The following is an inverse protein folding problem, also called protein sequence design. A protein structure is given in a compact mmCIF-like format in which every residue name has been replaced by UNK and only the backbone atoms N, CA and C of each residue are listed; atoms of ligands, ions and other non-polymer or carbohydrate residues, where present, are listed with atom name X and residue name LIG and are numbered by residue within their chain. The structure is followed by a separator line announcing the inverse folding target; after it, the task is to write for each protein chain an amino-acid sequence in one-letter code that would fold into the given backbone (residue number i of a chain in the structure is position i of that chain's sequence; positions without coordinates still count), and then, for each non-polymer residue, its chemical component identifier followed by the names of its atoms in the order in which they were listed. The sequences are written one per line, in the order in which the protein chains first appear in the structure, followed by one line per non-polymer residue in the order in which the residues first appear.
data_IF_281119466644
#
_entry.id   IF_281119466644
#
_cell.length_a   1.000
_cell.length_b   1.000
_cell.length_c   1.000
_cell.angle_alpha   90.00
_cell.angle_beta   90.00
_cell.angle_gamma   90.00
#
_symmetry.space_group_name_H-M   'P 1'
#
loop_
_entity.id
_entity.type
_entity.pdbx_description
1 polymer ?
#
# COMPACT_ATOMS: atom_id res chain seq x y z
N UNK A 1 13.48 32.01 21.06
CA UNK A 1 13.24 32.71 19.56
C UNK A 1 15.00 31.72 18.96
N UNK A 2 14.44 31.14 17.10
CA UNK A 2 15.12 30.58 16.73
C UNK A 2 15.64 31.35 16.08
N UNK A 3 17.26 31.37 15.42
CA UNK A 3 17.91 32.37 14.94
C UNK A 3 18.23 31.53 13.70
N UNK A 4 17.46 32.24 12.49
CA UNK A 4 17.45 31.92 11.24
C UNK A 4 19.22 31.64 10.85
N UNK A 5 19.73 30.73 10.64
CA UNK A 5 21.17 30.36 10.04
C UNK A 5 21.35 31.18 9.06
N UNK A 6 22.45 31.99 8.94
CA UNK A 6 22.87 32.99 8.13
C UNK A 6 23.68 32.27 6.59
N UNK A 7 23.46 32.06 5.54
CA UNK A 7 23.53 31.13 4.25
C UNK A 7 24.36 32.25 3.44
N UNK A 8 25.48 31.74 2.87
CA UNK A 8 26.27 32.37 2.39
C UNK A 8 26.72 31.41 0.76
N UNK A 9 26.10 32.40 -0.43
CA UNK A 9 26.24 32.14 -2.01
C UNK A 9 27.74 31.90 -1.74
N UNK A 10 27.61 30.70 -2.81
CA UNK A 10 29.51 30.33 -3.45
C UNK A 10 29.86 31.23 -4.14
N UNK A 11 29.76 31.82 -4.51
CA UNK A 11 30.23 33.69 -5.25
C UNK A 11 30.98 34.07 -4.23
N UNK A 12 30.22 34.74 -3.20
CA UNK A 12 30.84 35.43 -1.93
C UNK A 12 31.71 34.54 -1.01
N UNK A 13 31.62 32.93 -1.00
CA UNK A 13 32.87 31.93 -0.10
C UNK A 13 34.01 32.08 -1.33
N UNK A 14 33.57 32.05 -2.69
CA UNK A 14 35.22 32.36 -3.26
C UNK A 14 35.85 33.38 -3.64
N UNK A 15 35.16 34.75 -3.39
CA UNK A 15 35.69 35.76 -3.03
C UNK A 15 36.48 35.72 -1.93
N UNK A 16 35.84 35.74 -0.52
CA UNK A 16 36.20 35.56 0.33
C UNK A 16 37.88 35.18 0.54
N UNK A 17 37.73 33.74 0.02
CA UNK A 17 38.72 32.77 0.04
C UNK A 17 39.60 33.47 -0.79
N UNK A 18 39.63 34.21 -2.14
CA UNK A 18 40.73 34.37 -2.67
C UNK A 18 41.32 35.63 -2.14
N UNK A 19 40.73 36.85 -1.51
CA UNK A 19 41.23 37.98 -0.60
C UNK A 19 42.40 37.04 0.59
N UNK A 20 41.73 36.23 0.84
CA UNK A 20 42.39 35.44 2.21
C UNK A 20 43.53 34.99 1.54
N UNK A 21 43.87 34.23 0.13
CA UNK A 21 45.38 33.69 -0.58
C UNK A 21 45.76 34.67 -1.40
N UNK A 22 45.83 36.11 -1.44
CA UNK A 22 46.21 36.85 -2.19
C UNK A 22 46.89 37.43 -0.93
N UNK A 23 47.31 37.48 0.12
CA UNK A 23 47.93 38.07 1.63
C UNK A 23 48.11 39.30 1.74
N UNK A 24 46.90 39.92 1.12
CA UNK A 24 46.77 41.25 1.85
C UNK A 24 46.02 41.24 2.79
N UNK A 25 45.80 40.56 3.60
CA UNK A 25 45.06 40.85 4.91
C UNK A 25 45.33 39.72 6.09
N UNK A 26 44.96 39.73 7.05
CA UNK A 26 45.16 38.47 8.13
C UNK A 26 43.52 38.29 8.43
N UNK A 27 43.85 36.94 8.59
CA UNK A 27 42.21 36.00 8.48
C UNK A 27 40.93 36.65 9.55
N UNK A 28 41.59 37.26 10.56
CA UNK A 28 41.11 38.32 11.15
C UNK A 28 40.65 39.74 10.90
N UNK A 29 41.41 40.46 10.03
CA UNK A 29 40.87 41.28 8.84
C UNK A 29 39.88 41.29 8.25
N UNK A 30 39.92 40.05 7.26
CA UNK A 30 38.99 39.53 6.40
C UNK A 30 37.80 39.06 7.26
N UNK A 31 37.77 38.47 8.56
CA UNK A 31 36.61 38.31 8.94
C UNK A 31 36.07 39.57 9.71
N UNK A 32 36.53 40.19 10.27
CA UNK A 32 36.24 41.66 10.68
C UNK A 32 35.62 42.74 9.67
N UNK A 33 36.24 42.54 8.03
CA UNK A 33 35.43 43.18 7.48
C UNK A 33 34.28 42.90 6.66
N UNK A 34 34.30 41.52 7.01
CA UNK A 34 32.89 40.56 6.12
C UNK A 34 32.08 40.14 6.92
N UNK A 35 32.43 40.61 8.47
CA UNK A 35 31.32 40.44 9.78
C UNK A 35 31.32 38.76 9.73
N UNK A 36 32.51 37.79 9.30
CA UNK A 36 32.19 36.53 9.80
C UNK A 36 33.11 36.02 10.32
N UNK A 37 32.70 34.96 10.86
CA UNK A 37 33.69 34.31 11.75
C UNK A 37 35.01 33.68 11.75
N UNK A 38 36.26 34.11 12.06
CA UNK A 38 37.46 33.45 11.55
C UNK A 38 37.40 31.99 10.92
N UNK A 39 36.65 31.06 12.04
CA UNK A 39 36.39 29.60 12.00
C UNK A 39 35.84 29.45 10.24
N UNK A 40 34.63 30.19 10.07
CA UNK A 40 33.95 29.95 8.49
C UNK A 40 35.29 30.05 7.29
N UNK A 41 36.00 31.05 7.45
CA UNK A 41 37.12 31.62 6.42
C UNK A 41 38.25 30.58 6.49
N UNK A 42 38.33 29.90 7.27
CA UNK A 42 39.19 29.04 7.60
C UNK A 42 38.71 27.41 6.86
N UNK A 43 37.75 27.49 7.66
CA UNK A 43 37.00 26.46 6.84
C UNK A 43 36.83 26.28 5.24
N UNK A 44 36.35 27.31 5.00
CA UNK A 44 35.98 27.50 3.05
C UNK A 44 37.41 27.53 2.46
N UNK A 45 38.49 28.59 3.20
CA UNK A 45 40.23 28.20 2.84
C UNK A 45 40.33 26.76 2.58
N UNK A 46 40.00 25.91 3.35
CA UNK A 46 40.17 24.51 3.74
C UNK A 46 39.67 23.88 2.30
N UNK A 47 38.52 23.70 2.17
CA UNK A 47 37.52 23.34 1.15
C UNK A 47 37.31 24.05 -0.33
N UNK A 48 38.20 25.12 -0.37
CA UNK A 48 38.58 25.60 -1.81
C UNK A 48 39.92 24.84 -2.25
N UNK A 49 40.86 24.83 -1.52
CA UNK A 49 42.14 24.31 -1.40
C UNK A 49 41.98 22.56 -2.22
N UNK A 50 41.21 22.06 -1.05
CA UNK A 50 40.75 20.63 -1.24
C UNK A 50 40.26 20.39 -2.95
N UNK A 51 39.29 21.32 -3.13
CA UNK A 51 38.56 21.24 -4.30
C UNK A 51 38.82 22.27 -5.67
N UNK A 52 40.02 22.76 -5.40
CA UNK A 52 40.40 23.52 -6.46
C UNK A 52 41.45 22.79 -7.65
N UNK A 53 41.74 21.66 -7.41
CA UNK A 53 42.00 20.70 -8.45
C UNK A 53 40.94 20.52 -9.63
N UNK A 54 39.49 19.99 -9.14
CA UNK A 54 38.44 20.29 -9.80
C UNK A 54 37.79 21.06 -10.90
N UNK A 55 38.36 22.59 -10.27
CA UNK A 55 38.13 23.38 -11.06
C UNK A 55 39.10 23.97 -12.46
N UNK A 56 40.34 23.21 -12.44
CA UNK A 56 41.45 22.87 -13.65
C UNK A 56 40.45 21.69 -14.46
N UNK A 57 40.61 20.41 -13.72
CA UNK A 57 39.84 19.38 -14.31
C UNK A 57 38.67 19.20 -14.35
N UNK A 58 37.97 19.87 -14.79
CA UNK A 58 36.25 20.08 -15.35
C UNK A 58 36.01 19.06 -16.28
N UNK A 59 36.59 18.51 -17.09
CA UNK A 59 36.96 17.89 -17.99
C UNK A 59 36.41 16.26 -17.80
N UNK A 60 37.05 15.49 -16.63
CA UNK A 60 37.44 14.60 -15.82
C UNK A 60 35.78 14.20 -14.87
N UNK A 61 35.74 15.90 -14.19
CA UNK A 61 34.40 15.49 -13.48
C UNK A 61 33.16 15.59 -14.10
N UNK A 62 33.42 16.01 -14.91
CA UNK A 62 31.93 16.01 -16.66
C UNK A 62 31.55 14.52 -17.00
N UNK A 63 33.22 14.02 -17.05
CA UNK A 63 33.50 12.80 -18.01
C UNK A 63 32.71 11.52 -16.90
N UNK A 64 33.08 11.20 -15.53
CA UNK A 64 32.77 10.82 -14.57
C UNK A 64 31.41 10.86 -14.30
N UNK A 65 30.77 12.00 -14.06
CA UNK A 65 29.13 12.33 -13.82
C UNK A 65 28.80 11.63 -15.41
N UNK A 66 28.79 11.88 -16.19
CA UNK A 66 27.86 11.36 -17.27
C UNK A 66 28.46 9.63 -17.76
N UNK A 67 29.21 9.07 -17.10
CA UNK A 67 29.38 8.05 -16.99
C UNK A 67 28.12 7.30 -16.21
N UNK A 68 28.56 7.81 -14.57
CA UNK A 68 27.85 7.37 -13.66
C UNK A 68 26.12 7.72 -14.36
N UNK A 69 25.69 8.51 -14.56
CA UNK A 69 24.37 9.04 -15.23
C UNK A 69 23.90 8.19 -15.97
N UNK A 70 25.00 7.55 -16.97
CA UNK A 70 24.74 6.30 -17.82
C UNK A 70 24.52 5.08 -17.69
N UNK A 71 25.42 4.64 -16.29
CA UNK A 71 24.99 3.41 -15.57
C UNK A 71 24.01 3.43 -14.96
N UNK A 72 23.43 4.58 -14.06
CA UNK A 72 22.27 4.47 -13.40
C UNK A 72 20.71 5.03 -14.43
N UNK A 73 21.35 5.30 -15.79
CA UNK A 73 20.25 5.11 -16.48
C UNK A 73 20.12 3.83 -17.23
N UNK A 74 20.86 2.89 -17.34
CA UNK A 74 20.70 1.81 -17.68
C UNK A 74 20.63 0.54 -16.81
N UNK A 75 21.06 0.92 -15.45
CA UNK A 75 20.43 -0.07 -14.04
C UNK A 75 18.31 0.23 -13.85
N UNK A 76 18.29 1.72 -14.02
CA UNK A 76 16.59 1.99 -14.24
C UNK A 76 16.02 1.40 -15.09
N UNK A 77 16.37 1.20 -16.61
CA UNK A 77 15.66 0.74 -17.21
C UNK A 77 15.85 -0.88 -17.33
N UNK A 78 16.91 -1.57 -17.14
CA UNK A 78 16.61 -2.85 -16.58
C UNK A 78 16.02 -3.43 -15.69
N UNK A 79 15.56 -2.53 -14.76
CA UNK A 79 14.74 -3.14 -13.49
C UNK A 79 13.32 -2.81 -13.99
N UNK A 80 13.51 -1.38 -14.81
CA UNK A 80 11.41 -1.36 -15.47
C UNK A 80 11.41 -2.26 -16.01
N UNK A 81 11.68 -2.68 -17.21
CA UNK A 81 11.90 -4.27 -17.64
C UNK A 81 11.52 -5.46 -16.55
N UNK A 82 12.30 -5.88 -15.81
CA UNK A 82 12.09 -6.79 -14.95
C UNK A 82 10.73 -6.32 -14.38
N UNK A 83 10.38 -5.02 -13.54
CA UNK A 83 9.50 -4.87 -13.07
C UNK A 83 7.94 -4.84 -13.95
N UNK A 84 8.10 -4.76 -15.33
CA UNK A 84 7.04 -5.14 -16.32
C UNK A 84 7.13 -6.38 -16.69
N UNK A 85 7.65 -7.24 -16.66
CA UNK A 85 7.74 -8.58 -17.06
C UNK A 85 7.01 -9.14 -15.60
N UNK A 86 7.80 -9.26 -14.65
CA UNK A 86 7.20 -9.82 -13.43
C UNK A 86 5.55 -9.16 -13.17
N UNK A 87 5.08 -7.85 -13.39
CA UNK A 87 3.57 -7.67 -13.55
C UNK A 87 3.15 -8.04 -14.65
N UNK A 88 3.52 -8.50 -15.79
CA UNK A 88 2.60 -9.15 -17.00
C UNK A 88 2.45 -10.65 -15.85
N UNK A 89 3.53 -11.20 -15.62
CA UNK A 89 3.29 -13.02 -15.53
C UNK A 89 2.51 -12.92 -13.85
N UNK A 90 2.36 -11.97 -12.90
CA UNK A 90 1.37 -11.90 -12.08
C UNK A 90 -0.34 -11.67 -12.73
N UNK A 91 -0.32 -10.29 -13.66
CA UNK A 91 -1.51 -10.58 -14.07
C UNK A 91 -2.19 -11.25 -14.16
N UNK A 92 -1.50 -12.21 -15.14
CA UNK A 92 -1.82 -13.82 -16.09
C UNK A 92 -1.96 -15.00 -14.60
N UNK A 93 -1.29 -14.80 -13.97
CA UNK A 93 -1.47 -16.15 -12.99
C UNK A 93 -2.83 -15.27 -11.89
N UNK A 94 -3.29 -14.01 -12.07
CA UNK A 94 -4.59 -13.82 -10.86
C UNK A 94 -4.99 -13.85 -11.52
N UNK A 95 -5.59 -13.61 -13.12
CA UNK A 95 -6.91 -14.00 -14.34
C UNK A 95 -6.57 -15.47 -14.44
N UNK A 96 -5.95 -16.33 -14.02
CA UNK A 96 -5.92 -17.86 -13.80
C UNK A 96 -6.37 -18.26 -12.60
N UNK A 97 -6.29 -17.43 -11.66
CA UNK A 97 -6.95 -18.32 -10.17
C UNK A 97 -7.82 -17.78 -9.94
N UNK A 98 -8.64 -16.32 -10.52
CA UNK A 98 -9.50 -16.14 -10.81
C UNK A 98 -10.92 -17.10 -11.12
N UNK A 99 -10.49 -17.46 -12.40
CA UNK A 99 -11.05 -18.63 -13.38
C UNK A 99 -11.00 -20.10 -13.28
N UNK A 100 -9.98 -20.61 -12.57
CA UNK A 100 -9.98 -21.78 -11.97
C UNK A 100 -10.89 -21.70 -10.84
N UNK A 101 -10.48 -21.06 -9.65
CA UNK A 101 -10.66 -20.79 -8.27
C UNK A 101 -11.99 -20.26 -8.21
N UNK A 102 -12.82 -21.26 -7.25
CA UNK A 102 -14.39 -21.14 -6.86
C UNK A 102 -13.69 -19.72 -5.69
N UNK A 103 -14.45 -18.98 -5.15
CA UNK A 103 -14.28 -18.01 -4.57
C UNK A 103 -14.14 -18.68 -2.95
N UNK A 104 -15.58 -19.75 -2.52
CA UNK A 104 -14.88 -20.59 -1.38
C UNK A 104 -13.70 -21.19 -1.02
N UNK A 105 -12.58 -21.89 -2.39
CA UNK A 105 -11.27 -22.26 -1.88
C UNK A 105 -10.49 -21.19 -1.66
N UNK A 106 -10.88 -20.09 -2.49
CA UNK A 106 -9.62 -18.93 -2.20
C UNK A 106 -9.70 -18.48 -1.15
N UNK A 107 -11.04 -18.43 -0.63
CA UNK A 107 -10.57 -18.45 1.20
C UNK A 107 -9.70 -19.15 2.14
N UNK A 108 -9.83 -20.25 1.97
CA UNK A 108 -8.39 -21.15 2.27
C UNK A 108 -6.98 -20.70 2.26
N UNK A 109 -7.02 -20.03 1.13
CA UNK A 109 -5.26 -19.52 0.58
C UNK A 109 -5.08 -18.43 1.56
N UNK A 110 -5.83 -17.95 2.26
CA UNK A 110 -5.61 -16.71 3.56
C UNK A 110 -4.87 -17.45 4.72
N UNK A 111 -3.76 -16.58 4.57
CA UNK A 111 -2.16 -16.89 6.25
C UNK A 111 -2.49 -15.92 6.79
N UNK A 112 -2.97 -16.15 8.52
CA UNK A 112 -2.58 -14.85 9.38
C UNK A 112 -1.50 -15.16 9.40
N UNK A 113 -0.55 -15.44 9.45
CA UNK A 113 1.18 -15.83 9.61
C UNK A 113 1.91 -15.04 8.66
N UNK A 114 1.25 -15.08 7.61
CA UNK A 114 1.90 -13.88 6.58
C UNK A 114 2.95 -12.68 6.81
N UNK A 115 3.81 -12.45 5.90
CA UNK A 115 4.12 -10.95 6.65
C UNK A 115 3.12 -9.31 5.97
N UNK A 116 1.98 -10.24 4.70
CA UNK A 116 1.25 -9.36 4.45
C UNK A 116 -0.05 -9.37 5.20
N UNK A 117 -0.82 -8.18 5.57
CA UNK A 117 -1.52 -7.89 5.81
C UNK A 117 -3.24 -8.47 5.23
N UNK A 118 -3.99 -9.58 6.38
CA UNK A 118 -5.08 -9.83 5.69
C UNK A 118 -5.85 -9.52 4.70
N UNK A 119 -5.90 -7.65 5.02
CA UNK A 119 -6.44 -6.97 3.86
C UNK A 119 -6.11 -7.36 2.48
N UNK A 120 -4.47 -6.97 2.41
CA UNK A 120 -3.40 -7.56 1.05
C UNK A 120 -4.05 -8.43 0.28
N UNK A 121 -3.83 -9.65 1.50
CA UNK A 121 -4.28 -11.29 0.97
C UNK A 121 -5.65 -11.45 0.44
N UNK A 122 -6.59 -10.35 0.93
CA UNK A 122 -8.04 -10.73 0.46
C UNK A 122 -8.37 -10.11 -0.70
N UNK A 123 -7.23 -8.42 -0.82
CA UNK A 123 -7.46 -7.76 -2.44
C UNK A 123 -7.15 -8.71 -3.30
N UNK A 124 -5.86 -9.42 -3.21
CA UNK A 124 -5.03 -10.29 -4.64
C UNK A 124 -6.00 -11.48 -4.58
N UNK A 125 -6.24 -11.71 -3.56
CA UNK A 125 -7.56 -13.26 -3.81
C UNK A 125 -9.20 -13.06 -4.41
N UNK A 126 -9.22 -11.64 -4.52
CA UNK A 126 -10.49 -11.02 -5.27
C UNK A 126 -11.50 -11.57 -3.84
N UNK A 127 -11.33 -11.27 -2.94
CA UNK A 127 -12.22 -12.03 -1.80
C UNK A 127 -12.58 -10.69 -0.90
N UNK A 128 -13.98 -10.33 -0.39
CA UNK A 128 -14.87 -9.71 0.47
C UNK A 128 -14.38 -10.21 1.47
N UNK A 129 -13.82 -9.39 2.31
CA UNK A 129 -13.33 -9.67 4.19
C UNK A 129 -14.37 -10.17 4.68
N UNK A 130 -15.45 -9.78 4.84
CA UNK A 130 -16.60 -10.29 5.70
C UNK A 130 -16.67 -12.27 4.73
N UNK A 131 -16.39 -12.20 3.83
CA UNK A 131 -16.52 -13.86 3.50
C UNK A 131 -15.83 -14.48 4.29
N UNK A 132 -14.43 -14.45 4.84
CA UNK A 132 -13.80 -14.65 5.57
C UNK A 132 -14.50 -14.94 7.00
N UNK A 133 -15.31 -14.14 7.49
CA UNK A 133 -16.00 -14.49 8.81
C UNK A 133 -17.67 -15.49 8.45
N UNK A 134 -18.03 -15.07 7.52
CA UNK A 134 -18.75 -15.69 7.25
C UNK A 134 -19.19 -17.29 7.64
N UNK A 135 -19.81 -17.62 8.68
CA UNK A 135 -20.22 -19.10 8.45
C UNK A 135 -21.83 -19.10 7.63
N UNK A 136 -22.06 -19.92 7.24
CA UNK A 136 -23.20 -20.43 6.49
C UNK A 136 -24.27 -20.70 7.31
N UNK A 137 -24.95 -20.23 7.64
CA UNK A 137 -25.96 -20.58 8.34
C UNK A 137 -27.08 -22.16 7.48
N UNK A 138 -26.67 -23.22 7.54
CA UNK A 138 -28.07 -23.78 6.99
C UNK A 138 -29.51 -23.97 7.18
N UNK A 139 -30.09 -22.81 6.81
CA UNK A 139 -31.52 -22.89 7.21
C UNK A 139 -32.35 -24.28 6.89
N UNK A 140 -33.31 -24.26 7.89
CA UNK A 140 -34.21 -25.63 8.28
C UNK A 140 -33.21 -27.01 7.80
N UNK A 141 -32.06 -26.72 8.96
CA UNK A 141 -31.54 -28.04 9.58
C UNK A 141 -31.99 -28.45 10.87
N UNK A 142 -32.81 -27.64 11.54
CA UNK A 142 -33.17 -28.20 12.85
C UNK A 142 -34.02 -29.67 12.38
N UNK A 143 -34.56 -30.24 13.77
CA UNK A 143 -35.62 -31.22 13.77
C UNK A 143 -37.07 -30.84 13.37
N UNK A 144 -37.06 -29.33 14.30
CA UNK A 144 -38.41 -28.62 14.36
C UNK A 144 -38.79 -27.98 13.20
N UNK A 145 -37.41 -27.80 12.41
CA UNK A 145 -37.62 -27.10 10.65
C UNK A 145 -38.04 -28.11 9.90
N UNK A 146 -37.33 -29.81 10.10
CA UNK A 146 -37.60 -30.60 9.18
C UNK A 146 -39.26 -31.17 9.57
N UNK A 147 -39.63 -31.10 10.90
CA UNK A 147 -41.21 -31.50 11.19
C UNK A 147 -41.55 -30.37 10.45
N UNK A 148 -41.66 -29.12 10.52
CA UNK A 148 -42.46 -27.73 10.13
C UNK A 148 -42.56 -28.59 8.49
N UNK A 149 -41.96 -28.42 7.89
CA UNK A 149 -41.02 -28.35 6.15
C UNK A 149 -42.32 -30.28 5.83
N UNK A 150 -42.07 -31.21 6.41
CA UNK A 150 -42.97 -32.59 6.34
C UNK A 150 -44.54 -31.62 6.67
N UNK A 151 -45.03 -31.10 7.81
CA UNK A 151 -46.47 -30.10 7.75
C UNK A 151 -46.95 -29.70 6.80
N UNK A 152 -45.90 -28.75 6.09
CA UNK A 152 -45.82 -27.85 5.41
C UNK A 152 -46.20 -28.95 3.75
N UNK A 153 -45.70 -30.02 3.84
CA UNK A 153 -45.93 -30.90 2.38
C UNK A 153 -47.15 -31.31 2.58
N UNK A 154 -47.70 -32.04 3.63
CA UNK A 154 -49.04 -32.79 4.17
C UNK A 154 -49.85 -32.02 3.79
N UNK A 155 -49.72 -31.15 4.33
CA UNK A 155 -51.00 -29.76 4.13
C UNK A 155 -50.91 -29.38 2.61
N UNK A 156 -50.34 -29.34 1.97
CA UNK A 156 -50.09 -28.62 0.58
C UNK A 156 -50.92 -29.90 -0.23
N UNK A 157 -50.41 -31.22 -0.20
CA UNK A 157 -50.70 -32.46 -0.62
C UNK A 157 -52.39 -32.51 -0.65
N UNK A 158 -52.63 -32.21 0.90
CA UNK A 158 -54.19 -32.68 0.97
C UNK A 158 -55.06 -31.27 0.33
N UNK A 159 -54.55 -29.83 0.66
CA UNK A 159 -55.59 -28.81 0.01
C UNK A 159 -54.30 -28.22 -1.26
N UNK A 160 -54.19 -28.44 -2.11
CA UNK A 160 -52.81 -27.94 -3.52
C UNK A 160 -53.83 -26.13 -3.68
N UNK A 161 -54.72 -26.28 -3.36
CA UNK A 161 -55.29 -25.33 -3.58
C UNK A 161 -55.40 -23.95 -2.63
N UNK A 162 -54.77 -24.36 -1.37
CA UNK A 162 -54.72 -23.21 -0.23
C UNK A 162 -53.19 -22.14 -0.62
N UNK A 163 -54.01 -20.73 -0.59
CA UNK A 163 -52.86 -19.95 -0.91
C UNK A 163 -52.18 -19.68 0.79
N UNK A 164 -51.38 -18.82 0.68
CA UNK A 164 -50.12 -18.39 1.76
C UNK A 164 -50.98 -18.26 3.35
N UNK A 165 -51.90 -17.57 3.04
CA UNK A 165 -52.79 -17.05 4.48
C UNK A 165 -53.93 -18.53 5.07
N UNK A 166 -54.05 -19.11 4.09
CA UNK A 166 -54.66 -20.79 4.85
C UNK A 166 -53.94 -21.79 5.17
N UNK A 167 -52.67 -21.51 4.44
CA UNK A 167 -51.17 -22.46 5.12
C UNK A 167 -51.13 -22.13 5.94
N UNK A 168 -50.81 -20.65 6.44
CA UNK A 168 -50.16 -20.08 8.21
C UNK A 168 -51.24 -20.17 9.01
N UNK A 169 -52.48 -20.05 8.42
CA UNK A 169 -53.89 -20.41 9.75
C UNK A 169 -53.48 -22.01 10.13
N UNK A 170 -53.63 -23.21 8.81
CA UNK A 170 -53.80 -24.66 9.24
C UNK A 170 -52.20 -24.85 10.07
N UNK A 171 -51.15 -23.84 9.46
CA UNK A 171 -49.69 -24.52 10.56
C UNK A 171 -49.43 -24.16 11.82
N UNK A 172 -50.78 -22.92 11.78
CA UNK A 172 -50.99 -22.09 13.79
C UNK A 172 -51.75 -23.42 14.01
N UNK A 173 -52.77 -23.77 13.39
CA UNK A 173 -53.17 -24.86 14.17
C UNK A 173 -52.41 -26.36 15.01
N UNK A 174 -51.34 -26.34 13.81
CA UNK A 174 -50.74 -27.48 14.37
C UNK A 174 -49.26 -26.99 15.34
N UNK A 175 -49.31 -25.95 15.64
CA UNK A 175 -48.73 -25.26 16.78
C UNK A 175 -47.61 -24.74 16.48
N UNK A 176 -47.62 -24.60 14.90
CA UNK A 176 -46.33 -23.49 14.59
C UNK A 176 -46.55 -22.24 14.57
N UNK A 177 -45.37 -21.42 15.02
CA UNK A 177 -45.30 -19.82 14.72
C UNK A 177 -44.77 -19.43 13.62
N UNK A 178 -45.76 -19.30 12.55
CA UNK A 178 -45.59 -18.64 11.50
C UNK A 178 -45.49 -17.37 10.76
N UNK A 179 -44.78 -16.68 10.20
CA UNK A 179 -44.87 -15.63 9.87
C UNK A 179 -45.79 -15.49 8.59
N UNK A 180 -46.61 -14.19 8.05
CA UNK A 180 -47.20 -13.77 6.84
C UNK A 180 -46.97 -14.62 5.48
N UNK A 181 -45.46 -14.66 5.52
CA UNK A 181 -45.23 -15.40 4.24
C UNK A 181 -44.81 -16.77 4.38
N UNK A 182 -45.06 -17.29 5.14
CA UNK A 182 -44.88 -18.78 5.51
C UNK A 182 -43.29 -19.34 6.06
N UNK A 183 -42.91 -18.31 6.98
CA UNK A 183 -41.71 -18.46 7.50
C UNK A 183 -41.71 -18.41 8.73
N UNK A 184 -40.50 -19.51 9.13
CA UNK A 184 -40.61 -19.59 10.97
C UNK A 184 -39.84 -18.69 11.91
N UNK A 185 -40.68 -18.19 12.48
CA UNK A 185 -40.19 -17.06 13.68
C UNK A 185 -39.44 -17.66 14.63
N UNK A 186 -38.27 -17.97 14.04
CA UNK A 186 -36.88 -18.65 15.05
C UNK A 186 -36.84 -17.90 16.23
N UNK A 187 -36.99 -17.47 17.46
CA UNK A 187 -37.10 -16.88 18.75
C UNK A 187 -35.64 -16.88 19.09
#
# INVERSE_FOLDING_TARGET
MSTKRKIYSADFKAKVVLEVLEAEQSINEIASKYELLPANVKNWKKIFLENMSLAFDKSTVVKEYKVELETVKKEKDLIAKKLGETIVEKEFLEGKLESLVSSKSRKTFVDSKHELSINKQCKLLHIAKSTLYYEPVKKFSSDEDIKFLNMLNEIHSEFPYYGTRRLVTALANEGFKVGTDVTIIQK
#
